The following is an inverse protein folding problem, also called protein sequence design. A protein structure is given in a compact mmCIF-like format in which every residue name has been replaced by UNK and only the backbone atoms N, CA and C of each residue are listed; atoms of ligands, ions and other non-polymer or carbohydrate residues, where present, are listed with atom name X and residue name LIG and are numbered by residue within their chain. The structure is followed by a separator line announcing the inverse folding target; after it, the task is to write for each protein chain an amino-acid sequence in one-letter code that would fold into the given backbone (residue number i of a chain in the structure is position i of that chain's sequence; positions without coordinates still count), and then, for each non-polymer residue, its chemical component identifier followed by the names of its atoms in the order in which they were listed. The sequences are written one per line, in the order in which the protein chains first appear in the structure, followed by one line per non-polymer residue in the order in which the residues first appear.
data_IF_392815478921
#
_entry.id   IF_392815478921
#
_cell.length_a   1.000
_cell.length_b   1.000
_cell.length_c   1.000
_cell.angle_alpha   90.00
_cell.angle_beta   90.00
_cell.angle_gamma   90.00
#
_symmetry.space_group_name_H-M   'P 1'
#
loop_
_entity.id
_entity.type
_entity.pdbx_description
1 polymer ?
#
# COMPACT_ATOMS: atom_id res chain seq x y z
N UNK A 1 10.31 -11.69 7.50
CA UNK A 1 10.86 -12.58 8.69
C UNK A 1 12.39 -11.63 8.53
N UNK A 2 13.17 -11.78 7.82
CA UNK A 2 14.58 -11.94 7.37
C UNK A 2 15.22 -10.24 8.23
N UNK A 3 13.93 -9.50 7.53
CA UNK A 3 13.91 -7.75 7.75
C UNK A 3 13.76 -7.48 9.76
N UNK A 4 12.48 -7.91 10.11
CA UNK A 4 12.08 -7.95 11.64
C UNK A 4 13.39 -8.17 12.08
N UNK A 5 13.95 -9.35 11.97
CA UNK A 5 15.09 -10.01 12.82
C UNK A 5 15.84 -9.22 12.70
N UNK A 6 16.24 -8.85 11.45
CA UNK A 6 17.96 -7.94 11.47
C UNK A 6 17.86 -6.67 12.45
N UNK A 7 16.17 -5.91 12.59
CA UNK A 7 15.99 -5.07 13.35
C UNK A 7 16.19 -4.86 14.96
N UNK A 8 15.98 -5.84 15.20
CA UNK A 8 16.22 -6.47 16.76
C UNK A 8 17.54 -6.60 17.41
N UNK A 9 18.62 -6.76 16.24
CA UNK A 9 19.91 -6.68 16.38
C UNK A 9 20.90 -5.53 15.63
N UNK A 10 20.15 -4.40 15.54
CA UNK A 10 20.40 -3.47 14.70
C UNK A 10 20.87 -1.96 15.77
N UNK A 11 22.28 -1.98 16.33
CA UNK A 11 23.05 -0.85 17.36
C UNK A 11 22.03 0.18 17.17
N UNK A 12 21.63 0.51 16.00
CA UNK A 12 21.05 1.98 16.39
C UNK A 12 19.93 2.28 16.67
N UNK A 13 19.06 1.12 16.28
CA UNK A 13 17.69 0.99 16.85
C UNK A 13 17.63 0.64 17.96
N UNK A 14 18.93 -0.33 18.75
CA UNK A 14 18.84 -0.51 19.84
C UNK A 14 19.18 0.79 21.20
N UNK A 15 19.76 1.67 20.44
CA UNK A 15 20.30 3.07 21.11
C UNK A 15 19.29 3.84 20.91
N UNK A 16 18.33 3.87 19.84
CA UNK A 16 17.18 5.05 20.02
C UNK A 16 16.07 4.34 21.13
N UNK A 17 15.88 2.68 20.75
CA UNK A 17 14.71 2.33 22.13
C UNK A 17 15.29 2.63 23.27
N UNK A 18 16.94 2.39 23.64
CA UNK A 18 17.02 2.36 24.94
C UNK A 18 17.01 3.63 25.41
N UNK A 19 16.67 5.07 24.22
CA UNK A 19 17.28 6.44 24.86
C UNK A 19 15.43 7.23 24.85
N UNK A 20 14.54 6.25 24.37
CA UNK A 20 13.09 6.33 24.63
C UNK A 20 12.72 5.77 25.93
N UNK A 21 13.09 4.23 26.22
CA UNK A 21 12.66 4.03 27.46
C UNK A 21 13.36 4.75 28.81
N UNK A 22 14.57 5.50 28.22
CA UNK A 22 15.18 6.29 29.42
C UNK A 22 14.24 7.68 29.74
N UNK A 23 13.73 8.05 28.44
CA UNK A 23 13.08 9.05 28.59
C UNK A 23 11.77 9.01 29.09
N UNK A 24 10.88 7.93 28.95
CA UNK A 24 9.54 7.42 29.45
C UNK A 24 9.44 7.22 30.89
N UNK A 25 11.05 6.02 30.83
CA UNK A 25 10.75 5.21 32.37
C UNK A 25 11.48 5.25 33.18
N UNK A 26 12.77 6.19 32.47
CA UNK A 26 14.36 6.42 33.53
C UNK A 26 15.15 5.11 33.43
N UNK A 27 16.33 5.49 33.62
CA UNK A 27 17.60 5.02 33.72
C UNK A 27 17.08 3.56 34.00
N UNK A 28 16.70 3.12 35.02
CA UNK A 28 16.03 1.71 35.51
C UNK A 28 15.75 0.81 34.90
N UNK A 29 14.98 1.27 33.47
CA UNK A 29 13.98 0.80 33.11
C UNK A 29 14.02 0.15 32.04
N UNK A 30 15.47 0.83 31.50
CA UNK A 30 16.37 0.63 29.85
C UNK A 30 15.97 -1.42 29.92
N UNK A 31 15.66 -1.33 28.65
CA UNK A 31 15.58 -2.96 28.62
C UNK A 31 14.48 -3.34 28.23
N UNK A 32 13.75 -3.00 29.31
CA UNK A 32 12.36 -3.47 30.32
C UNK A 32 11.34 -4.12 28.49
N UNK A 33 10.95 -3.45 27.39
CA UNK A 33 10.81 -3.42 26.42
C UNK A 33 10.88 -5.00 26.05
N UNK A 34 12.18 -4.92 25.40
CA UNK A 34 13.10 -6.29 25.03
C UNK A 34 12.58 -7.58 26.38
N UNK A 35 12.71 -7.15 27.63
CA UNK A 35 12.33 -7.90 28.90
C UNK A 35 10.98 -8.60 28.72
N UNK A 36 9.45 -7.51 28.17
CA UNK A 36 8.68 -7.94 27.67
C UNK A 36 8.49 -8.58 26.25
N UNK A 37 9.59 -8.93 25.63
CA UNK A 37 9.48 -9.08 24.92
C UNK A 37 8.54 -8.72 23.42
N UNK A 38 8.57 -7.42 23.51
CA UNK A 38 8.08 -6.13 23.24
C UNK A 38 9.02 -5.39 22.03
N UNK A 39 9.94 -6.26 21.11
CA UNK A 39 11.24 -6.13 20.48
C UNK A 39 10.52 -4.94 19.12
N UNK A 40 11.61 -4.30 18.47
CA UNK A 40 11.13 -3.54 16.99
C UNK A 40 11.04 -4.45 16.18
N UNK A 41 11.31 -5.41 15.78
CA UNK A 41 11.14 -6.27 15.16
C UNK A 41 9.63 -6.72 15.05
N UNK A 42 9.27 -7.10 16.83
CA UNK A 42 8.03 -7.87 16.34
C UNK A 42 6.52 -6.66 16.45
N UNK A 43 7.04 -5.46 17.29
CA UNK A 43 6.27 -4.09 16.78
C UNK A 43 5.75 -3.96 15.36
N UNK A 44 6.85 -3.61 14.69
CA UNK A 44 6.82 -3.54 13.09
C UNK A 44 6.24 -4.38 12.64
N UNK A 45 6.53 -6.41 12.89
CA UNK A 45 5.46 -7.25 12.62
C UNK A 45 4.07 -7.02 12.91
N UNK A 46 3.83 -6.80 14.16
CA UNK A 46 2.10 -6.37 14.51
C UNK A 46 1.70 -5.05 13.71
N UNK A 47 2.36 -3.91 13.08
CA UNK A 47 2.20 -3.03 12.31
C UNK A 47 1.58 -3.31 11.52
N UNK A 48 3.02 -4.26 10.50
CA UNK A 48 2.28 -4.90 9.17
C UNK A 48 1.19 -5.39 8.67
N UNK A 49 0.76 -6.68 9.87
CA UNK A 49 -0.25 -7.11 9.90
C UNK A 49 -1.63 -6.47 10.54
N UNK A 50 -1.36 -5.34 11.27
CA UNK A 50 -2.57 -4.69 11.34
C UNK A 50 -2.92 -3.91 9.80
N UNK A 51 -1.72 -3.18 9.45
CA UNK A 51 -2.30 -2.53 7.95
C UNK A 51 -2.38 -3.38 6.62
N UNK A 52 -1.99 -4.72 6.70
CA UNK A 52 -2.63 -5.59 5.88
C UNK A 52 -4.03 -5.57 6.05
N UNK A 53 -4.76 -5.97 7.72
CA UNK A 53 -5.72 -6.22 7.82
C UNK A 53 -6.77 -4.71 7.00
N UNK A 54 -6.11 -4.01 7.86
CA UNK A 54 -6.79 -2.34 7.78
C UNK A 54 -6.78 -2.13 6.15
N UNK A 55 -6.18 -2.69 5.52
CA UNK A 55 -5.72 -2.52 3.68
C UNK A 55 -6.94 -3.29 2.86
N UNK A 56 -6.98 -4.70 3.59
CA UNK A 56 -8.28 -5.45 2.93
C UNK A 56 -9.57 -5.01 3.33
N UNK A 57 -10.17 -4.48 4.64
CA UNK A 57 -11.37 -4.04 5.33
C UNK A 57 -11.53 -2.76 4.19
N UNK A 58 -10.49 -2.10 3.71
CA UNK A 58 -11.11 -0.82 3.13
C UNK A 58 -11.41 -1.07 1.88
N UNK A 59 -10.93 -2.72 1.21
CA UNK A 59 -11.24 -2.92 -0.13
C UNK A 59 -12.49 -3.36 0.06
N UNK A 60 -12.69 -4.16 0.88
CA UNK A 60 -13.89 -5.08 0.96
C UNK A 60 -15.21 -3.93 1.18
N UNK A 61 -14.88 -3.18 2.02
CA UNK A 61 -16.12 -2.15 2.41
C UNK A 61 -16.27 -1.16 1.33
N UNK A 62 -15.42 -0.86 0.21
CA UNK A 62 -15.53 -0.40 -0.89
C UNK A 62 -15.68 -0.69 -1.92
N UNK A 63 -15.55 -2.10 -1.96
CA UNK A 63 -15.46 -3.03 -3.73
C UNK A 63 -16.70 -2.67 -4.73
N UNK A 64 -17.68 -2.24 -4.26
CA UNK A 64 -18.74 -1.64 -4.97
C UNK A 64 -18.25 -0.46 -5.51
N UNK A 65 -17.99 0.34 -5.00
CA UNK A 65 -17.49 1.65 -5.58
C UNK A 65 -16.41 1.84 -6.35
N UNK A 66 -15.37 1.08 -5.80
CA UNK A 66 -13.58 0.77 -6.74
C UNK A 66 -14.34 0.17 -7.80
N UNK A 67 -15.14 -0.99 -8.06
CA UNK A 67 -15.85 -1.65 -9.38
C UNK A 67 -16.48 -0.25 -10.14
N UNK A 68 -17.21 0.27 -9.76
CA UNK A 68 -17.97 1.43 -10.28
C UNK A 68 -17.01 2.68 -11.18
N UNK A 69 -16.16 3.10 -10.15
CA UNK A 69 -15.36 4.03 -10.83
C UNK A 69 -14.28 3.62 -11.51
N UNK A 70 -13.51 2.62 -11.27
CA UNK A 70 -12.73 1.72 -12.59
C UNK A 70 -13.29 2.01 -13.64
N UNK A 71 -14.56 0.44 -13.64
CA UNK A 71 -15.18 0.73 -14.99
C UNK A 71 -15.48 2.38 -15.77
N UNK A 72 -16.50 3.21 -14.96
CA UNK A 72 -16.18 4.63 -15.41
C UNK A 72 -14.75 5.19 -16.10
N UNK A 73 -13.67 5.43 -15.25
CA UNK A 73 -12.64 5.62 -15.44
C UNK A 73 -11.98 5.29 -16.83
N UNK A 74 -11.65 3.79 -17.07
CA UNK A 74 -11.39 3.00 -17.62
C UNK A 74 -12.43 2.63 -18.82
N UNK A 75 -13.39 3.02 -18.66
CA UNK A 75 -14.21 3.53 -20.83
C UNK A 75 -13.92 5.01 -20.76
N UNK A 76 -14.08 6.03 -19.93
CA UNK A 76 -13.59 7.31 -20.18
C UNK A 76 -12.07 7.34 -20.75
N UNK A 77 -10.93 6.84 -20.38
CA UNK A 77 -9.70 6.78 -21.16
C UNK A 77 -9.86 5.79 -22.53
N UNK A 78 -10.36 4.77 -22.24
CA UNK A 78 -10.68 3.95 -23.54
C UNK A 78 -11.09 5.18 -24.82
N UNK A 79 -12.52 5.82 -24.31
CA UNK A 79 -12.92 6.92 -25.16
C UNK A 79 -11.96 7.83 -25.74
N UNK A 80 -11.08 8.46 -25.15
CA UNK A 80 -10.51 9.44 -25.56
C UNK A 80 -9.08 8.95 -26.32
N UNK A 81 -8.31 8.00 -25.49
CA UNK A 81 -7.65 6.90 -26.27
C UNK A 81 -7.95 6.86 -27.82
N UNK A 82 -9.30 6.43 -28.17
CA UNK A 82 -10.01 6.15 -29.71
C UNK A 82 -10.63 7.81 -30.08
N UNK A 83 -10.49 8.48 -29.65
CA UNK A 83 -10.45 9.65 -30.10
C UNK A 83 -9.14 10.15 -30.87
N UNK A 84 -8.28 10.21 -30.15
CA UNK A 84 -6.26 10.38 -30.17
C UNK A 84 -6.26 9.63 -31.69
N UNK A 85 -6.51 8.41 -31.51
CA UNK A 85 -6.22 7.70 -32.97
C UNK A 85 -7.17 7.55 -34.03
N UNK A 86 -8.05 8.62 -34.16
CA UNK A 86 -8.86 8.81 -35.29
C UNK A 86 -8.24 9.82 -35.94
N UNK A 87 -7.22 9.15 -36.97
CA UNK A 87 -6.43 9.77 -38.08
C UNK A 87 -4.98 9.49 -37.77
N UNK A 88 -4.69 8.54 -37.07
CA UNK A 88 -3.56 7.82 -37.06
C UNK A 88 -3.33 6.93 -38.14
N UNK A 89 -1.87 6.36 -38.53
CA UNK A 89 -2.02 4.83 -39.47
C UNK A 89 -1.75 3.56 -38.68
N UNK A 90 -2.04 4.12 -37.32
CA UNK A 90 -2.04 2.56 -35.99
C UNK A 90 -3.26 1.69 -36.91
N UNK A 91 -2.77 0.09 -36.70
CA UNK A 91 -3.89 -0.77 -37.28
C UNK A 91 -4.44 -0.78 -35.92
N UNK A 92 -5.64 -0.68 -35.52
CA UNK A 92 -6.37 -1.54 -34.91
C UNK A 92 -6.65 -2.84 -34.84
N UNK A 93 -6.10 -3.33 -34.50
CA UNK A 93 -5.56 -5.25 -34.29
C UNK A 93 -6.68 -5.35 -32.78
N UNK A 94 -7.32 -6.79 -32.83
CA UNK A 94 -8.30 -7.35 -31.85
C UNK A 94 -6.98 -7.12 -30.41
N UNK A 95 -6.20 -7.63 -30.84
CA UNK A 95 -5.22 -7.97 -29.68
C UNK A 95 -4.47 -6.15 -28.63
N UNK A 96 -4.11 -5.40 -30.12
CA UNK A 96 -4.55 -3.87 -29.30
C UNK A 96 -5.52 -3.19 -29.09
N UNK A 97 -6.45 -3.76 -28.92
CA UNK A 97 -7.90 -3.30 -28.23
C UNK A 97 -7.95 -4.11 -27.55
N UNK A 98 -7.64 -5.46 -26.72
CA UNK A 98 -7.92 -5.86 -25.51
C UNK A 98 -6.67 -5.64 -24.65
N UNK A 99 -5.35 -5.23 -25.47
CA UNK A 99 -4.01 -5.05 -24.45
C UNK A 99 -4.51 -3.36 -23.55
N UNK A 100 -5.27 -2.70 -24.67
CA UNK A 100 -5.38 -1.36 -24.04
C UNK A 100 -7.04 -1.66 -23.00
N UNK A 101 -7.11 -1.92 -22.99
CA UNK A 101 -8.51 -2.54 -22.29
C UNK A 101 -8.09 -2.85 -21.05
N UNK A 102 -7.43 -3.90 -21.11
CA UNK A 102 -6.57 -3.92 -19.68
C UNK A 102 -5.41 -3.31 -19.00
N UNK A 103 -4.55 -2.46 -19.66
CA UNK A 103 -4.10 -1.27 -19.02
C UNK A 103 -5.14 -0.13 -18.62
N UNK A 104 -5.80 0.42 -19.19
CA UNK A 104 -6.45 1.16 -18.76
C UNK A 104 -7.86 1.26 -17.73
N UNK A 105 -7.62 -0.50 -17.25
CA UNK A 105 -8.60 -0.96 -16.67
C UNK A 105 -7.84 -1.20 -14.91
N UNK A 106 -6.48 -1.86 -15.47
CA UNK A 106 -5.70 -1.63 -14.33
C UNK A 106 -4.84 -0.33 -13.64
N UNK A 107 -4.72 0.51 -14.75
CA UNK A 107 -4.67 2.11 -14.08
C UNK A 107 -5.45 2.91 -13.52
N UNK A 108 -7.16 2.63 -14.08
CA UNK A 108 -8.35 3.19 -13.18
C UNK A 108 -8.28 2.11 -11.56
N UNK A 109 -8.02 1.79 -11.64
CA UNK A 109 -8.02 0.80 -10.50
C UNK A 109 -7.57 0.82 -9.31
N UNK A 110 -6.35 1.08 -9.91
CA UNK A 110 -4.95 1.62 -9.27
C UNK A 110 -5.02 3.07 -8.88
N UNK A 111 -5.37 3.57 -9.74
CA UNK A 111 -5.92 5.04 -9.14
C UNK A 111 -6.86 5.24 -8.33
N UNK A 112 -8.12 4.55 -8.23
CA UNK A 112 -9.33 4.59 -7.47
C UNK A 112 -9.09 3.79 -6.08
N UNK A 113 -7.86 3.14 -5.83
CA UNK A 113 -7.53 2.01 -4.55
C UNK A 113 -6.68 3.20 -4.32
N UNK A 114 -5.95 4.72 -4.07
CA UNK A 114 -4.77 5.05 -4.22
C UNK A 114 -5.66 6.27 -3.49
N UNK A 115 -6.92 6.60 -4.10
CA UNK A 115 -7.78 7.82 -3.72
C UNK A 115 -8.26 7.49 -2.66
N UNK A 116 -8.48 6.22 -2.28
CA UNK A 116 -9.11 5.70 -1.29
C UNK A 116 -7.90 5.13 -0.20
N UNK A 117 -7.17 5.14 0.01
CA UNK A 117 -5.86 5.07 0.84
C UNK A 117 -5.38 6.58 1.28
N UNK A 118 -5.69 7.64 0.15
CA UNK A 118 -5.12 8.66 0.63
C UNK A 118 -6.32 9.41 1.20
N UNK A 119 -7.43 9.18 0.91
CA UNK A 119 -8.55 9.72 2.17
C UNK A 119 -8.77 9.19 3.01
N UNK A 120 -8.18 8.09 3.70
CA UNK A 120 -7.80 7.23 4.95
C UNK A 120 -6.55 7.18 5.54
N UNK A 121 -5.82 8.17 5.53
CA UNK A 121 -4.36 8.82 5.91
C UNK A 121 -4.87 10.01 6.56
#
# INVERSE_FOLDING_TARGET
MQQNQQMDKDPEIKEIVNGIERLILGDKAVGLLEHLGLTPGKVQKSLDEQWEREFDDLLEENKNYIFEETRNRSINMFQMWMKEMKGTEIKFTEETIFAKLEEFQQEAELQVIKELVEANL
#
